data_IF_253983980559
#
_entry.id   IF_253983980559
#
_cell.length_a   1.000
_cell.length_b   1.000
_cell.length_c   1.000
_cell.angle_alpha   90.00
_cell.angle_beta   90.00
_cell.angle_gamma   90.00
#
_symmetry.space_group_name_H-M   'P 1'
#
loop_
_entity.id
_entity.type
_entity.pdbx_description
1 polymer ?
#
# COMPACT_ATOMS: atom_id res chain seq x y z
N UNK A 1 9.68 -0.96 -11.23
CA UNK A 1 9.27 -0.03 -11.10
C UNK A 1 8.38 0.44 -12.53
N UNK A 2 6.98 1.09 -12.18
CA UNK A 2 6.19 1.07 -12.83
C UNK A 2 6.02 2.33 -12.57
N UNK A 3 6.04 3.45 -13.96
CA UNK A 3 6.06 4.95 -14.37
C UNK A 3 5.15 5.65 -14.82
N UNK A 4 4.07 6.36 -14.47
CA UNK A 4 3.26 7.47 -15.94
C UNK A 4 2.82 8.74 -14.63
N UNK A 5 2.61 9.62 -15.70
CA UNK A 5 2.71 10.89 -15.31
C UNK A 5 3.74 11.25 -13.99
N UNK A 6 2.62 11.86 -12.73
CA UNK A 6 3.75 12.06 -11.43
C UNK A 6 3.74 11.13 -10.43
N UNK A 7 3.60 9.82 -10.68
CA UNK A 7 3.38 8.78 -9.96
C UNK A 7 4.11 7.86 -10.34
N UNK A 8 4.84 6.48 -9.46
CA UNK A 8 5.66 5.68 -9.97
C UNK A 8 5.08 4.36 -8.84
N UNK A 9 5.20 3.42 -9.10
CA UNK A 9 5.09 2.13 -8.10
C UNK A 9 6.05 1.52 -8.28
N UNK A 10 6.56 1.39 -7.25
CA UNK A 10 7.37 0.23 -6.29
C UNK A 10 7.10 -0.97 -5.53
N UNK A 11 7.65 -2.06 -5.51
CA UNK A 11 7.04 -3.34 -4.56
C UNK A 11 7.34 -2.57 -3.34
N UNK A 12 6.72 -2.85 -2.33
CA UNK A 12 7.02 -2.56 -1.00
C UNK A 12 8.03 -2.96 -0.15
N UNK A 13 9.00 -2.16 0.47
CA UNK A 13 10.20 -2.56 1.37
C UNK A 13 10.26 -1.91 2.43
N UNK A 14 10.78 -2.49 3.60
CA UNK A 14 10.84 -2.74 5.14
C UNK A 14 10.68 -1.24 5.47
N UNK A 15 11.53 0.45 4.72
CA UNK A 15 11.44 1.49 5.12
C UNK A 15 10.74 1.82 4.69
N UNK A 16 9.27 1.60 4.17
CA UNK A 16 7.84 1.89 3.54
C UNK A 16 7.07 1.90 4.96
N UNK A 17 7.47 1.33 5.91
CA UNK A 17 6.91 0.64 7.19
C UNK A 17 6.54 1.98 8.39
N UNK A 18 7.44 3.06 7.79
CA UNK A 18 7.29 4.17 8.85
C UNK A 18 6.46 4.61 8.74
N UNK A 19 6.29 4.97 6.99
CA UNK A 19 4.95 5.84 6.28
C UNK A 19 4.14 5.19 6.24
N UNK A 20 3.66 3.91 6.43
CA UNK A 20 2.75 3.37 6.83
C UNK A 20 1.97 3.15 7.89
N UNK A 21 3.26 3.00 8.91
CA UNK A 21 2.41 3.47 10.24
C UNK A 21 2.04 4.45 10.51
N UNK A 22 2.40 5.62 10.30
CA UNK A 22 1.92 6.96 10.16
C UNK A 22 0.71 7.40 9.44
N UNK A 23 0.79 6.60 8.24
CA UNK A 23 -0.68 6.98 7.60
C UNK A 23 -1.86 6.07 8.33
N UNK A 24 -1.57 5.06 9.19
CA UNK A 24 -2.57 4.27 10.15
C UNK A 24 -2.74 5.01 11.12
N UNK A 25 -2.23 6.02 11.57
CA UNK A 25 -2.98 6.77 12.62
C UNK A 25 -4.17 7.40 12.53
N UNK A 26 -4.51 7.69 11.23
CA UNK A 26 -6.09 7.81 10.93
C UNK A 26 -6.64 6.36 10.59
N UNK A 27 -7.95 6.18 11.54
CA UNK A 27 -8.85 5.50 11.38
C UNK A 27 -9.59 5.19 10.61
N UNK A 28 -9.21 6.57 9.35
CA UNK A 28 -10.39 6.19 8.30
C UNK A 28 -9.17 5.25 7.38
N UNK A 29 -7.81 5.24 7.58
CA UNK A 29 -6.97 4.78 6.34
C UNK A 29 -6.87 3.36 7.20
N UNK A 30 -7.08 3.02 8.13
CA UNK A 30 -7.50 1.45 8.95
C UNK A 30 -8.29 0.81 7.85
N UNK A 31 -9.44 1.16 8.03
CA UNK A 31 -10.37 0.87 7.42
C UNK A 31 -10.13 0.58 5.75
N UNK A 32 -9.12 1.36 5.24
CA UNK A 32 -9.21 0.63 3.60
C UNK A 32 -8.12 0.37 3.31
N UNK A 33 -6.95 -0.10 4.37
CA UNK A 33 -5.86 -0.18 4.24
C UNK A 33 -5.66 -1.61 4.07
N UNK A 34 -6.69 -2.56 5.16
CA UNK A 34 -6.83 -4.02 4.74
C UNK A 34 -7.62 -4.69 5.58
N UNK A 35 -8.39 -6.10 5.44
CA UNK A 35 -9.11 -6.82 6.29
C UNK A 35 -8.54 -7.21 7.52
N UNK A 36 -7.21 -6.99 8.00
CA UNK A 36 -6.55 -7.39 9.15
C UNK A 36 -6.25 -6.22 10.33
N UNK A 37 -6.13 -5.21 9.93
CA UNK A 37 -6.45 -4.17 10.76
C UNK A 37 -7.81 -3.80 11.28
N UNK A 38 -8.00 -3.84 12.45
CA UNK A 38 -9.26 -2.81 13.05
C UNK A 38 -9.21 -1.52 13.63
N UNK A 39 -7.69 -1.72 14.44
CA UNK A 39 -7.61 -0.11 14.99
C UNK A 39 -6.07 -0.14 14.55
N UNK A 40 -5.11 0.72 14.39
CA UNK A 40 -3.82 0.96 14.33
C UNK A 40 -3.27 0.40 14.79
N UNK A 41 -2.32 -0.46 13.93
CA UNK A 41 -1.28 -1.62 14.29
C UNK A 41 -0.10 -0.69 14.82
N UNK A 42 0.83 -1.46 16.02
CA UNK A 42 2.20 -0.93 16.26
C UNK A 42 2.97 -1.32 14.84
N UNK A 43 3.75 -0.76 15.01
CA UNK A 43 5.18 -1.22 14.03
C UNK A 43 5.50 -2.82 14.10
N UNK A 44 5.54 -3.08 15.38
CA UNK A 44 5.79 -4.95 14.77
C UNK A 44 4.76 -5.17 14.65
N UNK A 45 3.49 -4.98 14.88
CA UNK A 45 2.50 -5.56 13.99
C UNK A 45 2.44 -5.52 12.52
N UNK A 46 2.87 -4.47 11.92
CA UNK A 46 2.93 -4.36 10.89
C UNK A 46 4.31 -5.00 9.81
N UNK A 47 5.25 -5.25 10.92
CA UNK A 47 6.78 -5.68 10.63
C UNK A 47 5.91 -7.24 10.06
N UNK A 48 4.89 -8.21 10.85
CA UNK A 48 4.88 -9.19 10.93
C UNK A 48 3.92 -9.36 9.61
N UNK A 49 3.12 -8.22 9.48
CA UNK A 49 2.27 -8.12 8.44
C UNK A 49 3.31 -8.31 6.92
N UNK A 50 4.03 -7.51 7.03
CA UNK A 50 5.47 -6.97 6.06
C UNK A 50 5.66 -8.43 5.54
N UNK A 51 6.37 -9.20 6.81
CA UNK A 51 7.10 -10.66 6.30
C UNK A 51 6.16 -11.46 6.21
N UNK A 52 4.87 -11.61 6.21
CA UNK A 52 3.72 -12.56 5.81
C UNK A 52 3.77 -12.05 3.79
N UNK A 53 4.35 -11.21 3.64
CA UNK A 53 4.02 -10.73 2.41
C UNK A 53 5.48 -11.66 1.31
N UNK A 54 6.11 -12.02 1.60
CA UNK A 54 7.37 -12.29 1.20
C UNK A 54 7.37 -13.34 0.45
N UNK A 55 6.55 -14.48 0.99
CA UNK A 55 6.41 -15.97 0.08
C UNK A 55 5.26 -15.78 0.13
N UNK A 56 4.29 -14.90 0.12
CA UNK A 56 2.63 -14.75 -0.88
C UNK A 56 3.16 -14.09 -2.28
N UNK A 57 2.55 -15.54 -3.09
CA UNK A 57 2.34 -15.35 -4.29
C UNK A 57 1.04 -14.30 -4.57
N UNK A 58 -0.53 -14.62 -3.55
CA UNK A 58 -1.85 -14.23 -3.84
C UNK A 58 -1.86 -12.81 -3.85
N UNK A 59 -0.58 -12.66 -3.11
CA UNK A 59 -1.03 -10.89 -2.62
C UNK A 59 0.33 -10.10 -3.11
N UNK A 60 0.21 -9.19 -3.79
CA UNK A 60 1.72 -8.49 -3.81
C UNK A 60 1.28 -7.05 -3.64
N UNK A 61 1.86 -6.35 -3.07
CA UNK A 61 1.76 -4.52 -2.36
C UNK A 61 2.42 -3.77 -3.27
N UNK A 62 2.21 -2.71 -3.85
CA UNK A 62 3.02 -1.31 -4.04
C UNK A 62 3.10 0.15 -3.72
N UNK A 63 4.23 0.78 -3.33
CA UNK A 63 3.93 1.68 -2.39
C UNK A 63 3.96 3.10 -4.11
N UNK A 64 3.22 4.01 -4.36
CA UNK A 64 2.41 5.03 -5.11
C UNK A 64 3.45 5.97 -4.42
N UNK A 65 4.43 6.62 -5.43
CA UNK A 65 5.40 7.47 -5.06
C UNK A 65 5.07 8.58 -6.00
N UNK A 66 5.19 9.75 -5.36
CA UNK A 66 5.45 11.14 -6.05
C UNK A 66 7.03 11.01 -7.03
N UNK A 67 6.48 11.17 -8.59
CA UNK A 67 7.63 11.07 -9.07
C UNK A 67 8.81 12.35 -9.22
N UNK A 68 8.53 13.49 -8.41
CA UNK A 68 9.73 14.28 -8.43
C UNK A 68 10.45 14.25 -7.07
N UNK A 69 9.62 14.21 -6.04
CA UNK A 69 10.36 14.15 -4.48
C UNK A 69 10.16 12.93 -3.95
N UNK A 70 9.86 11.87 -4.87
CA UNK A 70 9.87 10.54 -4.22
C UNK A 70 9.11 10.06 -2.70
N UNK A 71 8.18 11.03 -2.91
CA UNK A 71 7.69 10.78 -1.55
C UNK A 71 6.38 9.96 -1.58
N UNK A 72 6.54 8.97 -0.85
CA UNK A 72 5.33 8.10 -0.39
C UNK A 72 3.68 8.65 -0.25
N UNK A 73 2.70 8.85 -1.31
CA UNK A 73 1.57 9.05 -1.70
C UNK A 73 0.44 7.83 -0.63
N UNK A 74 0.55 6.66 -0.84
CA UNK A 74 -0.03 5.65 -1.11
C UNK A 74 -0.09 4.43 -1.08
N UNK A 75 -0.73 3.09 -1.04
CA UNK A 75 -0.56 2.09 -1.62
C UNK A 75 -1.19 1.40 -2.52
N UNK A 76 -0.99 0.13 -3.80
CA UNK A 76 -1.97 -0.09 -4.18
C UNK A 76 -1.40 -2.13 -3.58
N UNK A 77 -2.41 -2.46 -3.64
CA UNK A 77 -2.80 -4.10 -3.12
C UNK A 77 -3.33 -5.05 -4.67
N UNK A 78 -2.64 -5.94 -4.83
CA UNK A 78 -3.29 -7.26 -5.56
C UNK A 78 -3.51 -8.05 -4.57
N UNK A 79 -4.46 -8.04 -4.30
CA UNK A 79 -5.33 -9.86 -3.63
C UNK A 79 -5.64 -10.98 -3.87
N UNK A 80 -5.59 -12.11 -3.40
CA UNK A 80 -6.61 -13.22 -3.44
C UNK A 80 -5.84 -13.55 -5.29
N UNK A 81 -4.94 -13.37 -5.82
CA UNK A 81 -4.35 -13.69 -7.32
C UNK A 81 -4.43 -15.20 -7.32
N UNK A 82 -5.26 -15.14 -8.47
CA UNK A 82 -5.40 -16.46 -9.28
C UNK A 82 -4.72 -16.28 -10.55
N UNK A 83 -3.39 -16.80 -11.01
CA UNK A 83 -2.56 -17.22 -11.64
C UNK A 83 -3.01 -17.87 -13.48
N UNK A 84 -4.29 -18.76 -12.47
CA UNK A 84 -4.07 -19.57 -13.95
C UNK A 84 -5.18 -19.24 -14.27
N UNK A 85 -6.05 -18.11 -13.92
CA UNK A 85 -7.90 -17.68 -14.07
C UNK A 85 -7.44 -16.04 -14.69
N UNK A 86 -6.09 -15.46 -14.74
CA UNK A 86 -5.76 -14.39 -14.33
C UNK A 86 -6.49 -13.20 -13.97
N UNK A 87 -6.89 -13.71 -12.53
CA UNK A 87 -7.97 -12.82 -11.79
C UNK A 87 -7.08 -12.53 -10.56
N UNK A 88 -7.10 -10.97 -10.13
CA UNK A 88 -7.23 -10.84 -9.09
C UNK A 88 -8.22 -9.63 -8.34
N UNK A 89 -8.16 -9.51 -7.01
CA UNK A 89 -8.62 -7.80 -6.81
C UNK A 89 -8.11 -6.93 -6.34
N UNK A 90 -8.25 -5.60 -6.92
CA UNK A 90 -7.26 -4.56 -6.56
C UNK A 90 -7.64 -3.62 -5.15
N UNK A 91 -7.03 -3.08 -4.65
CA UNK A 91 -7.16 -2.22 -3.12
C UNK A 91 -6.40 -1.02 -3.38
N UNK A 92 -6.71 0.49 -3.73
CA UNK A 92 -5.89 1.29 -3.68
C UNK A 92 -6.43 2.64 -2.59
N UNK A 93 -5.51 2.76 -1.80
CA UNK A 93 -5.23 4.76 -0.61
C UNK A 93 -4.15 5.65 -1.45
N UNK A 94 -5.27 6.33 -1.29
CA UNK A 94 -3.76 7.61 -1.38
C UNK A 94 -3.81 8.15 0.67
N UNK A 95 -3.33 8.27 0.78
CA UNK A 95 -2.91 8.00 2.45
C UNK A 95 -3.07 9.41 3.44
N UNK A 96 -2.89 10.35 2.52
CA UNK A 96 -2.91 11.78 2.62
C UNK A 96 -4.11 12.39 2.25
N UNK A 97 -4.95 12.85 2.81
CA UNK A 97 -6.43 13.53 2.52
C UNK A 97 -6.03 14.73 1.49
N UNK A 98 -4.89 15.97 1.86
CA UNK A 98 -4.43 16.13 1.08
C UNK A 98 -3.69 16.03 -0.53
N UNK A 99 -3.50 14.85 -0.40
CA UNK A 99 -3.32 14.20 -1.61
C UNK A 99 -4.05 13.70 -2.40
N UNK A 100 -5.18 13.45 -2.02
CA UNK A 100 -6.51 12.82 -2.85
C UNK A 100 -7.14 14.04 -3.21
N UNK A 101 -8.09 13.57 -4.59
CA UNK A 101 -8.82 14.26 -5.50
C UNK A 101 -7.52 15.32 -6.74
N UNK A 102 -6.68 14.95 -6.74
CA UNK A 102 -5.70 15.20 -7.39
C UNK A 102 -5.25 13.95 -9.12
N UNK A 103 -5.93 13.40 -9.04
CA UNK A 103 -5.50 12.20 -10.36
C UNK A 103 -4.47 11.07 -10.07
N UNK A 104 -4.28 10.77 -8.53
CA UNK A 104 -2.99 9.96 -8.67
C UNK A 104 -3.64 9.03 -8.56
N UNK A 105 -5.43 8.60 -8.39
CA UNK A 105 -5.65 7.35 -8.41
C UNK A 105 -6.91 7.34 -9.18
#
# INVERSE_FOLDING_TARGET
MLKKGKIFLTPIERHNLVSIHQWLKNLENVLYFSDTFICPPSLDELEIWYNSLINNNKNKVFIINHSENRVPLGMVELSKIDWKNKNAYIGIIIANEKDRRKGYA
#
